data_IF_183023336036
#
_entry.id   IF_183023336036
#
_cell.length_a   1.000
_cell.length_b   1.000
_cell.length_c   1.000
_cell.angle_alpha   90.00
_cell.angle_beta   90.00
_cell.angle_gamma   90.00
#
_symmetry.space_group_name_H-M   'P 1'
#
loop_
_entity.id
_entity.type
_entity.pdbx_description
1 polymer ?
#
# COMPACT_ATOMS: atom_id res chain seq x y z
N UNK A 1 -24.82 15.89 8.54
CA UNK A 1 -24.04 15.10 8.08
C UNK A 1 -23.12 15.64 7.04
N UNK A 2 -21.50 15.46 7.33
CA UNK A 2 -20.52 15.53 6.31
C UNK A 2 -20.49 14.81 5.54
N UNK A 3 -20.27 15.18 4.15
CA UNK A 3 -20.41 13.86 2.71
C UNK A 3 -18.95 13.71 2.63
N UNK A 4 -18.16 12.35 2.81
CA UNK A 4 -16.73 12.20 2.64
C UNK A 4 -16.85 11.26 1.43
N UNK A 5 -16.90 11.56 0.43
CA UNK A 5 -16.36 10.80 -1.15
C UNK A 5 -14.51 10.03 -0.89
N UNK A 6 -15.01 8.92 -1.42
CA UNK A 6 -13.69 7.88 -1.09
C UNK A 6 -13.38 7.75 -2.80
N UNK A 7 -12.16 7.89 -2.75
CA UNK A 7 -11.31 7.41 -3.92
C UNK A 7 -10.31 6.17 -3.28
N UNK A 8 -10.24 5.19 -3.92
CA UNK A 8 -9.81 3.73 -4.04
C UNK A 8 -9.92 2.75 -2.97
N UNK A 9 -9.83 1.20 -2.87
CA UNK A 9 -10.69 0.96 -2.04
C UNK A 9 -9.75 1.55 -0.45
N UNK A 10 -10.41 1.70 0.52
CA UNK A 10 -10.35 2.31 1.65
C UNK A 10 -10.44 0.95 3.19
N UNK A 11 -9.80 1.09 3.90
CA UNK A 11 -9.73 -0.04 5.04
C UNK A 11 -11.34 -0.12 6.00
N UNK A 12 -11.97 -1.04 6.01
CA UNK A 12 -13.19 -0.58 6.73
C UNK A 12 -12.73 -0.19 8.36
N UNK A 13 -11.76 -0.68 8.88
CA UNK A 13 -11.56 0.15 9.88
C UNK A 13 -10.53 1.56 10.05
N UNK A 14 -10.36 2.30 9.34
CA UNK A 14 -10.33 3.04 9.06
C UNK A 14 -11.76 3.91 8.92
N UNK A 15 -12.47 3.60 8.26
CA UNK A 15 -14.06 4.25 7.55
C UNK A 15 -14.71 4.17 9.27
N UNK A 16 -14.44 3.42 9.95
CA UNK A 16 -15.35 2.87 11.22
C UNK A 16 -14.83 4.12 11.93
N UNK A 17 -13.93 4.88 11.53
CA UNK A 17 -13.69 6.18 12.62
C UNK A 17 -14.84 7.56 12.36
N UNK A 18 -15.26 7.41 10.86
CA UNK A 18 -15.84 8.24 10.62
C UNK A 18 -17.30 7.55 10.73
N UNK A 19 -17.76 8.44 12.65
CA UNK A 19 -18.85 7.88 12.91
C UNK A 19 -20.43 8.51 12.29
N UNK A 20 -20.69 7.44 11.73
CA UNK A 20 -22.62 7.44 11.36
C UNK A 20 -23.09 8.77 11.16
N UNK A 21 -23.39 9.31 12.76
CA UNK A 21 -24.01 10.46 13.28
C UNK A 21 -23.31 12.51 12.68
N UNK A 22 -22.33 11.32 12.46
CA UNK A 22 -21.79 12.86 11.84
C UNK A 22 -21.53 12.50 10.22
N UNK A 23 -21.00 11.56 9.82
CA UNK A 23 -20.18 11.32 8.30
C UNK A 23 -21.34 10.72 7.37
N UNK A 24 -21.86 10.83 6.13
CA UNK A 24 -22.08 10.18 5.18
C UNK A 24 -21.02 9.45 4.42
N UNK A 25 -20.22 8.48 3.93
CA UNK A 25 -19.10 7.94 3.02
C UNK A 25 -19.45 7.13 2.10
N UNK A 26 -19.25 7.67 0.63
CA UNK A 26 -19.33 6.80 -0.37
C UNK A 26 -18.38 6.81 -0.74
N UNK A 27 -18.35 5.94 -2.25
CA UNK A 27 -17.29 6.05 -3.49
C UNK A 27 -18.36 7.05 -4.76
N UNK A 28 -19.31 7.12 -4.80
CA UNK A 28 -20.29 7.73 -5.71
C UNK A 28 -21.09 8.71 -4.86
N UNK A 29 -20.51 10.24 -4.48
CA UNK A 29 -21.55 11.51 -3.91
C UNK A 29 -21.32 12.80 -4.91
N UNK A 30 -22.50 13.20 -4.91
CA UNK A 30 -22.82 14.53 -5.48
C UNK A 30 -22.30 15.52 -4.58
N UNK A 31 -21.45 16.65 -4.57
CA UNK A 31 -21.20 18.00 -3.92
C UNK A 31 -20.60 17.21 -2.74
N UNK A 32 -19.56 16.38 -2.11
CA UNK A 32 -18.95 16.10 -0.96
C UNK A 32 -17.92 17.48 -0.24
N UNK A 33 -18.36 17.26 0.94
CA UNK A 33 -17.76 18.12 1.47
C UNK A 33 -16.37 17.72 1.61
N UNK A 34 -15.55 16.52 1.62
CA UNK A 34 -14.33 16.10 2.23
C UNK A 34 -14.01 14.83 1.40
N UNK A 35 -13.03 14.95 0.82
CA UNK A 35 -12.60 13.51 -0.44
C UNK A 35 -11.64 13.08 0.64
N UNK A 36 -11.36 11.62 0.73
CA UNK A 36 -10.66 10.39 0.84
C UNK A 36 -10.33 9.46 -0.06
N UNK A 37 -8.65 9.26 -0.26
CA UNK A 37 -8.47 9.07 -0.97
C UNK A 37 -6.56 8.03 -0.54
N UNK A 38 -6.38 7.01 -1.74
CA UNK A 38 -5.13 6.92 -1.58
C UNK A 38 -3.93 6.73 -2.47
N UNK A 39 -3.87 6.09 -3.83
CA UNK A 39 -3.14 6.26 -4.84
C UNK A 39 -3.82 6.74 -6.27
N UNK A 40 -4.96 7.13 -5.75
CA UNK A 40 -5.92 8.00 -7.25
C UNK A 40 -5.51 9.56 -7.25
N UNK A 41 -5.08 9.54 -8.31
CA UNK A 41 -4.42 10.71 -8.52
C UNK A 41 -5.58 12.30 -8.89
N UNK A 42 -5.59 12.89 -8.23
CA UNK A 42 -6.78 14.39 -8.41
C UNK A 42 -6.14 15.24 -9.00
N UNK A 43 -6.53 15.89 -10.48
CA UNK A 43 -6.52 16.41 -11.20
C UNK A 43 -7.37 17.68 -10.24
N UNK A 44 -7.11 19.14 -10.88
CA UNK A 44 -7.90 20.42 -10.13
C UNK A 44 -8.98 20.77 -10.32
N UNK A 45 -9.94 19.90 -11.53
CA UNK A 45 -10.77 19.75 -11.88
C UNK A 45 -11.78 18.71 -11.44
N UNK A 46 -10.99 17.66 -10.08
CA UNK A 46 -11.99 17.05 -9.58
C UNK A 46 -12.49 17.70 -8.23
N UNK A 47 -11.70 18.34 -7.77
CA UNK A 47 -11.78 19.14 -6.36
C UNK A 47 -13.53 20.20 -6.58
N UNK A 48 -14.23 19.65 -6.17
CA UNK A 48 -15.99 20.91 -6.53
C UNK A 48 -15.74 21.65 -5.36
N UNK A 49 -16.72 22.81 -5.55
CA UNK A 49 -16.25 23.80 -4.30
C UNK A 49 -16.90 23.89 -3.58
N UNK A 50 -17.57 22.50 -2.89
CA UNK A 50 -17.79 22.34 -1.50
C UNK A 50 -16.70 21.48 -0.82
N UNK A 51 -15.92 21.14 -1.24
CA UNK A 51 -14.62 20.18 -0.20
C UNK A 51 -14.00 21.34 0.13
N UNK A 52 -13.83 21.37 1.47
CA UNK A 52 -13.10 21.94 2.56
C UNK A 52 -11.84 20.64 3.04
N UNK A 53 -11.96 19.75 2.84
CA UNK A 53 -10.52 18.68 3.26
C UNK A 53 -10.81 17.83 2.44
N UNK A 54 -9.33 17.33 2.10
CA UNK A 54 -8.78 16.46 1.46
C UNK A 54 -7.70 15.07 2.61
N UNK A 55 -8.03 14.13 2.51
CA UNK A 55 -7.44 12.87 3.46
C UNK A 55 -7.04 12.40 2.77
N UNK A 56 -4.82 11.63 2.61
CA UNK A 56 -4.83 10.89 1.84
C UNK A 56 -4.32 9.97 2.70
N UNK A 57 -4.42 8.69 2.54
CA UNK A 57 -4.27 7.16 3.32
C UNK A 57 -2.53 7.03 2.88
N UNK A 58 -1.90 7.99 2.95
CA UNK A 58 -0.40 7.45 2.36
C UNK A 58 0.45 8.91 3.37
N UNK A 59 1.75 8.63 3.00
CA UNK A 59 2.53 9.87 3.53
C UNK A 59 2.94 10.77 2.50
N UNK A 60 2.75 9.95 1.64
CA UNK A 60 3.15 11.22 0.19
C UNK A 60 1.87 12.14 -0.26
N UNK A 61 1.66 12.62 -0.89
CA UNK A 61 1.15 13.84 -1.62
C UNK A 61 1.20 14.49 -3.05
N UNK A 62 1.67 13.74 -3.75
CA UNK A 62 2.33 13.79 -4.98
C UNK A 62 1.20 13.71 -6.12
N UNK A 63 -0.07 12.82 -5.66
CA UNK A 63 -1.31 12.88 -5.81
C UNK A 63 -2.15 13.83 -6.10
N UNK A 64 -2.04 14.83 -5.19
CA UNK A 64 -2.86 15.60 -4.92
C UNK A 64 -2.59 17.02 -5.33
N UNK A 65 -3.32 18.24 -5.89
CA UNK A 65 -2.58 19.42 -6.62
C UNK A 65 -2.93 20.33 -4.95
N UNK A 66 -1.67 20.07 -4.32
CA UNK A 66 -1.63 21.02 -2.70
C UNK A 66 -1.60 21.92 -2.98
N UNK A 67 -1.00 23.32 -4.17
CA UNK A 67 -1.03 24.59 -4.85
C UNK A 67 -2.37 25.01 -4.93
N UNK A 68 -3.13 24.64 -5.24
CA UNK A 68 -4.32 24.65 -6.22
C UNK A 68 -5.23 24.63 -4.76
N UNK A 69 -5.20 23.78 -3.81
CA UNK A 69 -5.77 23.67 -2.35
C UNK A 69 -5.46 24.70 -1.20
N UNK A 70 -4.06 24.94 -1.66
CA UNK A 70 -3.77 25.83 -0.44
C UNK A 70 -4.23 27.59 -1.46
N UNK A 71 -4.40 27.82 -2.23
CA UNK A 71 -4.50 28.74 -2.95
C UNK A 71 -6.22 28.87 -2.60
N UNK A 72 -6.97 27.84 -2.53
CA UNK A 72 -8.57 27.56 -2.38
C UNK A 72 -8.83 27.58 -0.48
N UNK A 73 -7.98 27.56 0.19
CA UNK A 73 -8.17 27.21 2.18
C UNK A 73 -8.34 26.05 1.86
N UNK A 74 -8.68 24.26 1.66
CA UNK A 74 -8.60 23.08 1.59
C UNK A 74 -7.31 22.90 2.34
N UNK A 75 -8.03 22.27 2.90
CA UNK A 75 -6.91 21.54 3.92
C UNK A 75 -6.58 20.21 3.65
N UNK A 76 -5.64 19.79 3.46
CA UNK A 76 -4.73 18.39 2.85
C UNK A 76 -4.46 17.84 3.80
N UNK A 77 -4.65 16.80 4.66
CA UNK A 77 -4.22 15.98 5.30
C UNK A 77 -2.95 14.55 5.22
N UNK A 78 -2.32 14.02 4.97
CA UNK A 78 -1.70 12.65 5.07
C UNK A 78 -1.19 11.95 6.31
N UNK A 79 -0.37 10.74 5.92
CA UNK A 79 -0.16 10.07 6.97
C UNK A 79 1.48 9.18 6.92
N UNK A 80 1.98 10.35 7.28
CA UNK A 80 3.45 10.44 7.83
C UNK A 80 3.69 9.30 8.48
N UNK A 81 4.76 8.54 8.05
CA UNK A 81 5.18 6.87 9.19
C UNK A 81 3.78 6.18 9.29
N UNK A 82 2.70 6.70 8.84
CA UNK A 82 1.90 5.51 8.75
C UNK A 82 2.24 3.81 8.15
N UNK A 83 3.45 4.08 7.67
CA UNK A 83 4.13 2.66 6.54
C UNK A 83 5.26 2.50 7.08
N UNK A 84 6.23 3.18 8.18
CA UNK A 84 7.13 2.84 8.79
C UNK A 84 7.35 1.69 9.05
N UNK A 85 6.59 0.64 9.81
CA UNK A 85 6.48 -0.65 10.14
C UNK A 85 6.64 -1.75 9.01
N UNK A 86 6.08 -1.44 7.90
CA UNK A 86 6.03 -2.13 6.58
C UNK A 86 7.12 -2.01 5.87
N UNK A 87 8.00 -0.66 5.95
CA UNK A 87 9.17 -0.51 5.42
C UNK A 87 10.24 -1.00 5.88
N UNK A 88 10.16 -0.48 7.23
CA UNK A 88 11.36 -1.43 7.77
C UNK A 88 11.41 -3.19 8.04
N UNK A 89 10.44 -3.72 7.80
CA UNK A 89 10.20 -5.08 7.98
C UNK A 89 10.60 -5.70 6.53
N UNK A 90 10.07 -4.67 5.12
CA UNK A 90 10.42 -4.96 4.11
C UNK A 90 12.30 -4.73 3.68
N UNK A 91 12.85 -3.77 4.57
CA UNK A 91 13.93 -3.70 4.72
C UNK A 91 14.24 -4.73 4.93
N UNK A 92 15.02 -5.37 6.22
CA UNK A 92 15.09 -6.58 6.91
C UNK A 92 14.98 -7.30 6.16
N UNK A 93 13.60 -7.68 5.41
CA UNK A 93 13.55 -8.95 4.64
C UNK A 93 14.46 -8.86 3.04
N UNK A 94 14.85 -7.86 3.11
CA UNK A 94 15.88 -7.14 1.39
C UNK A 94 17.10 -8.20 2.02
N UNK A 95 17.49 -7.30 2.71
CA UNK A 95 19.20 -7.85 3.57
C UNK A 95 18.92 -9.02 3.37
N UNK A 96 17.89 -9.71 4.31
CA UNK A 96 18.24 -11.22 4.27
C UNK A 96 18.18 -12.08 2.98
N UNK A 97 17.61 -11.38 1.84
CA UNK A 97 17.42 -11.97 0.80
C UNK A 97 18.81 -11.56 -0.03
N UNK A 98 19.68 -10.59 0.06
CA UNK A 98 20.43 -10.20 -0.53
C UNK A 98 21.77 -10.88 0.05
N UNK A 99 21.48 -11.31 1.72
CA UNK A 99 22.93 -11.59 2.07
C UNK A 99 22.87 -13.28 2.02
N UNK A 100 21.37 -14.08 1.39
CA UNK A 100 21.79 -15.37 1.51
C UNK A 100 21.28 -15.91 -0.03
N UNK A 101 21.33 -16.86 -0.78
CA UNK A 101 20.67 -16.94 -1.55
C UNK A 101 19.54 -17.76 -2.06
N UNK A 102 18.69 -17.38 -1.41
CA UNK A 102 17.40 -17.57 -0.62
C UNK A 102 16.52 -17.60 -2.22
N UNK A 103 16.94 -16.92 -2.82
CA UNK A 103 15.79 -16.84 -4.27
C UNK A 103 16.25 -18.19 -5.32
N UNK A 104 17.92 -18.13 -5.38
CA UNK A 104 18.23 -18.93 -5.99
C UNK A 104 17.99 -20.55 -5.16
N UNK A 105 17.98 -20.53 -4.36
CA UNK A 105 17.64 -22.21 -3.47
C UNK A 105 16.36 -22.14 -3.96
N UNK A 106 15.40 -21.06 -3.54
CA UNK A 106 13.60 -21.45 -4.02
C UNK A 106 13.90 -21.93 -5.66
N UNK A 107 14.37 -21.17 -6.63
CA UNK A 107 14.64 -21.39 -7.38
C UNK A 107 14.60 -22.67 -7.86
N UNK A 108 15.93 -23.40 -7.36
CA UNK A 108 16.62 -24.64 -7.59
C UNK A 108 15.67 -25.83 -7.40
N UNK A 109 14.96 -25.84 -6.28
CA UNK A 109 13.82 -26.56 -5.97
C UNK A 109 12.49 -26.62 -6.89
N UNK A 110 12.13 -25.69 -7.34
CA UNK A 110 11.26 -24.58 -8.39
C UNK A 110 11.14 -25.62 -9.51
N UNK A 111 12.66 -25.87 -10.00
CA UNK A 111 13.50 -26.62 -11.27
C UNK A 111 13.59 -27.83 -11.12
N UNK A 112 13.56 -28.51 -10.14
CA UNK A 112 14.09 -30.19 -10.01
C UNK A 112 12.47 -30.76 -10.34
N UNK A 113 13.11 -31.96 -11.28
CA UNK A 113 12.19 -32.91 -11.79
C UNK A 113 10.98 -33.56 -11.16
N UNK A 114 9.89 -33.11 -11.02
CA UNK A 114 8.84 -33.54 -10.21
C UNK A 114 8.28 -35.66 -9.88
N UNK A 115 9.56 -35.70 -10.73
CA UNK A 115 9.34 -37.19 -10.90
C UNK A 115 10.41 -38.24 -9.93
N UNK A 116 11.11 -36.85 -9.38
CA UNK A 116 12.47 -37.47 -8.75
C UNK A 116 12.10 -38.29 -7.30
N UNK A 117 12.85 -39.32 -7.03
CA UNK A 117 12.28 -40.16 -5.92
C UNK A 117 12.94 -39.29 -4.86
N UNK A 118 12.50 -40.29 -3.90
CA UNK A 118 12.66 -39.44 -2.07
C UNK A 118 13.85 -39.77 -2.16
N UNK A 119 14.39 -40.78 -2.42
CA UNK A 119 15.70 -41.70 -2.44
C UNK A 119 16.78 -40.66 -2.63
N UNK A 120 16.88 -40.00 -4.18
CA UNK A 120 17.41 -39.50 -4.87
C UNK A 120 17.00 -37.89 -4.78
N UNK A 121 16.18 -37.37 -3.98
CA UNK A 121 16.02 -35.92 -3.53
C UNK A 121 16.78 -35.12 -2.42
N UNK A 122 17.88 -36.72 -1.14
CA UNK A 122 18.43 -36.00 -0.46
C UNK A 122 19.54 -35.71 -0.82
N UNK A 123 20.23 -37.06 -1.39
CA UNK A 123 21.84 -37.00 -2.12
C UNK A 123 22.43 -35.62 -2.59
N UNK A 124 21.27 -35.05 -4.24
CA UNK A 124 21.24 -34.30 -5.06
C UNK A 124 21.24 -32.81 -3.86
N UNK A 125 20.31 -32.39 -3.19
CA UNK A 125 20.12 -31.44 -2.21
C UNK A 125 21.42 -31.17 -1.45
N UNK A 126 21.81 -32.04 -0.77
CA UNK A 126 22.96 -31.94 0.09
C UNK A 126 24.14 -31.98 -0.63
N UNK A 127 24.29 -32.18 -2.12
CA UNK A 127 25.41 -31.65 -3.09
C UNK A 127 25.21 -30.65 -3.57
N UNK A 128 24.28 -29.82 -3.61
CA UNK A 128 24.20 -28.42 -4.20
C UNK A 128 23.95 -27.51 -3.34
N UNK A 129 23.42 -27.65 -1.75
CA UNK A 129 23.45 -26.27 -0.78
C UNK A 129 24.42 -25.70 -0.84
N UNK A 130 25.69 -26.08 -0.96
CA UNK A 130 26.60 -24.57 -0.66
C UNK A 130 26.47 -23.86 -1.77
N UNK A 131 25.98 -24.01 -3.05
CA UNK A 131 25.27 -23.23 -3.74
C UNK A 131 24.79 -21.80 -3.48
N UNK A 132 23.75 -22.43 -2.29
CA UNK A 132 23.36 -21.26 -1.53
C UNK A 132 23.27 -20.80 -0.50
N UNK A 133 24.45 -20.91 0.14
CA UNK A 133 25.03 -20.91 1.63
C UNK A 133 25.07 -19.37 1.80
N UNK A 134 25.54 -18.09 1.26
CA UNK A 134 25.48 -17.08 1.36
C UNK A 134 26.85 -16.59 1.54
#
# INVERSE_FOLDING_TARGET
MHKVQTFNAISAKGLDRLSRDCFEVSSDMTSPDALLLRSHKLADVDIGNSVSAIARAGAGVNNIPVDHCTERGIVVFNTPGANANAVKELVAAGMLLASRDIVGGMQFINNLDPSLSEDDMGPLLEANKKQFAG
#
